data_IF_416566415375
#
_entry.id   IF_416566415375
#
_cell.length_a   1.000
_cell.length_b   1.000
_cell.length_c   1.000
_cell.angle_alpha   90.00
_cell.angle_beta   90.00
_cell.angle_gamma   90.00
#
_symmetry.space_group_name_H-M   'P 1'
#
loop_
_entity.id
_entity.type
_entity.pdbx_description
1 polymer ?
#
# COMPACT_ATOMS: atom_id res chain seq x y z
N UNK A 1 -42.76 91.19 11.53
CA UNK A 1 -41.22 90.65 11.98
C UNK A 1 -39.91 91.77 12.92
N UNK A 2 -39.39 91.33 13.71
CA UNK A 2 -38.31 92.34 14.50
C UNK A 2 -37.69 92.10 14.05
N UNK A 3 -36.64 93.44 13.53
CA UNK A 3 -36.01 94.23 13.15
C UNK A 3 -34.61 94.18 13.89
N UNK A 4 -33.46 92.99 14.04
CA UNK A 4 -32.72 93.33 14.91
C UNK A 4 -31.39 93.38 14.34
N UNK A 5 -30.54 94.85 14.49
CA UNK A 5 -29.33 95.14 13.64
C UNK A 5 -27.96 94.34 13.87
N UNK A 6 -27.69 93.66 15.26
CA UNK A 6 -26.50 92.85 15.84
C UNK A 6 -26.90 91.20 15.35
N UNK A 7 -27.44 90.98 14.96
CA UNK A 7 -27.79 89.12 14.20
C UNK A 7 -28.84 89.26 13.29
N UNK A 8 -28.04 89.30 11.85
CA UNK A 8 -28.79 89.38 10.52
C UNK A 8 -29.40 87.65 10.68
N UNK A 9 -30.08 87.36 10.51
CA UNK A 9 -30.74 86.14 10.58
C UNK A 9 -30.43 85.62 9.26
N UNK A 10 -31.12 86.52 7.89
CA UNK A 10 -31.05 86.50 6.73
C UNK A 10 -29.23 85.64 5.72
N UNK A 11 -28.48 86.66 6.83
CA UNK A 11 -27.20 86.45 6.36
C UNK A 11 -26.68 84.57 6.98
N UNK A 12 -26.95 84.70 8.37
CA UNK A 12 -26.93 83.15 8.86
C UNK A 12 -27.60 82.09 8.38
N UNK A 13 -28.78 82.49 7.76
CA UNK A 13 -29.89 81.24 7.18
C UNK A 13 -29.01 81.02 5.91
N UNK A 14 -28.24 81.74 4.84
CA UNK A 14 -27.90 82.19 3.92
C UNK A 14 -26.27 81.50 4.02
N UNK A 15 -25.71 81.53 4.93
CA UNK A 15 -24.38 81.06 5.49
C UNK A 15 -24.48 79.38 5.72
N UNK A 16 -25.87 79.04 6.34
CA UNK A 16 -26.10 77.77 6.49
C UNK A 16 -26.24 76.93 5.33
N UNK A 17 -27.07 77.22 4.66
CA UNK A 17 -26.99 76.85 3.40
C UNK A 17 -25.92 76.91 2.21
N UNK A 18 -24.77 77.98 2.49
CA UNK A 18 -23.71 77.45 1.63
C UNK A 18 -23.40 76.40 2.32
N UNK A 19 -22.82 76.70 3.50
CA UNK A 19 -22.46 75.27 4.15
C UNK A 19 -22.90 73.61 3.93
N UNK A 20 -24.28 74.06 4.21
CA UNK A 20 -24.55 72.58 3.29
C UNK A 20 -24.45 72.28 1.80
N UNK A 21 -24.68 73.35 0.60
CA UNK A 21 -24.34 72.58 -0.67
C UNK A 21 -22.45 72.88 -0.80
N UNK A 22 -21.89 73.10 0.23
CA UNK A 22 -20.14 72.94 0.13
C UNK A 22 -19.99 71.14 0.65
N UNK A 23 -20.65 71.12 1.50
CA UNK A 23 -20.59 69.21 1.73
C UNK A 23 -21.98 68.64 0.72
N UNK A 24 -22.45 69.01 0.30
CA UNK A 24 -22.86 68.01 -0.85
C UNK A 24 -22.15 67.81 -2.27
N UNK A 25 -21.24 69.15 -2.16
CA UNK A 25 -20.53 69.61 -3.68
C UNK A 25 -19.19 68.34 -3.30
N UNK A 26 -18.49 68.62 -2.12
CA UNK A 26 -17.56 67.53 -1.66
C UNK A 26 -17.94 66.24 -1.26
N UNK A 27 -18.94 65.74 -1.34
CA UNK A 27 -19.65 64.53 -1.94
C UNK A 27 -19.43 63.73 -2.95
N UNK A 28 -20.19 64.85 -4.02
CA UNK A 28 -20.67 64.78 -5.38
C UNK A 28 -18.79 64.76 -5.46
N UNK A 29 -17.85 65.41 -5.33
CA UNK A 29 -16.53 65.79 -5.81
C UNK A 29 -15.81 64.37 -5.55
N UNK A 30 -16.36 63.71 -4.32
CA UNK A 30 -15.65 62.38 -3.78
C UNK A 30 -15.95 61.11 -4.57
N UNK A 31 -17.48 61.03 -5.04
CA UNK A 31 -17.85 59.92 -5.47
C UNK A 31 -17.39 60.34 -7.24
N UNK A 32 -17.30 61.27 -7.63
CA UNK A 32 -16.65 61.54 -8.63
C UNK A 32 -15.09 61.25 -8.93
N UNK A 33 -14.01 61.59 -8.24
CA UNK A 33 -13.11 61.37 -8.12
C UNK A 33 -12.66 59.49 -7.88
N UNK A 34 -13.62 58.95 -7.02
CA UNK A 34 -13.55 57.34 -6.87
C UNK A 34 -13.78 56.76 -8.05
N UNK A 35 -14.94 57.28 -8.67
CA UNK A 35 -16.23 56.22 -9.44
C UNK A 35 -17.14 55.43 -8.48
N UNK A 36 -16.98 55.44 -7.23
CA UNK A 36 -18.01 54.99 -6.67
C UNK A 36 -18.95 55.31 -6.16
N UNK A 37 -20.21 55.32 -6.10
CA UNK A 37 -21.42 56.03 -5.49
C UNK A 37 -21.15 55.89 -4.06
N UNK A 38 -21.07 54.72 -3.51
CA UNK A 38 -20.49 54.28 -1.69
C UNK A 38 -19.53 54.72 -1.45
N UNK A 39 -18.72 55.08 -1.36
CA UNK A 39 -17.30 55.71 -0.50
C UNK A 39 -17.06 55.03 0.74
N UNK A 40 -18.09 55.82 1.78
CA UNK A 40 -17.78 55.40 3.19
C UNK A 40 -19.36 54.78 3.55
N UNK A 41 -19.17 54.23 5.05
CA UNK A 41 -20.21 54.01 5.42
C UNK A 41 -21.65 55.08 6.11
N UNK A 42 -21.05 56.15 6.04
CA UNK A 42 -21.98 57.38 6.08
C UNK A 42 -22.88 57.33 5.03
N UNK A 43 -22.40 56.77 3.96
CA UNK A 43 -23.59 57.17 2.62
C UNK A 43 -24.51 55.72 2.24
N UNK A 44 -24.06 54.54 3.04
CA UNK A 44 -24.75 53.47 2.89
C UNK A 44 -23.80 52.60 3.66
N UNK A 45 -24.68 52.37 4.81
CA UNK A 45 -23.69 51.01 5.47
C UNK A 45 -24.20 50.08 4.97
N UNK A 46 -25.40 49.35 4.68
CA UNK A 46 -26.18 48.39 4.18
C UNK A 46 -25.28 47.52 2.61
N UNK A 47 -25.41 49.19 1.95
CA UNK A 47 -24.32 48.78 0.72
C UNK A 47 -23.40 48.37 0.85
N UNK A 48 -22.42 49.37 1.82
CA UNK A 48 -21.03 48.93 1.95
C UNK A 48 -20.43 47.18 2.51
N UNK A 49 -21.38 46.91 3.34
CA UNK A 49 -21.62 45.52 3.76
C UNK A 49 -21.68 44.79 2.94
N UNK A 50 -22.60 44.76 2.07
CA UNK A 50 -22.57 44.14 1.00
C UNK A 50 -21.76 44.18 0.00
N UNK A 51 -21.35 45.17 -0.42
CA UNK A 51 -20.08 45.30 -1.07
C UNK A 51 -19.30 44.67 -0.99
N UNK A 52 -18.38 45.04 0.85
CA UNK A 52 -17.07 44.20 1.49
C UNK A 52 -16.97 42.50 0.97
N UNK A 53 -18.45 42.09 1.26
CA UNK A 53 -18.60 40.86 1.38
C UNK A 53 -18.63 40.37 -0.02
N UNK A 54 -18.92 41.05 -0.93
CA UNK A 54 -18.75 40.22 -2.71
C UNK A 54 -17.63 40.92 -2.84
N UNK A 55 -16.71 41.65 -2.69
CA UNK A 55 -15.35 41.89 -2.42
C UNK A 55 -14.59 41.20 -2.43
N UNK A 56 -14.71 40.15 -0.62
CA UNK A 56 -14.12 39.38 -0.03
C UNK A 56 -14.19 37.69 -1.42
N UNK A 57 -15.93 37.81 -1.59
CA UNK A 57 -15.82 36.67 -2.25
C UNK A 57 -15.46 36.23 -4.08
N UNK A 58 -15.07 37.91 -3.94
CA UNK A 58 -14.29 38.24 -5.56
C UNK A 58 -13.07 37.70 -5.60
N UNK A 59 -12.08 37.80 -4.36
CA UNK A 59 -10.81 38.11 -3.92
C UNK A 59 -11.03 36.27 -3.83
N UNK A 60 -11.47 35.83 -3.36
CA UNK A 60 -11.77 34.48 -2.59
C UNK A 60 -11.50 33.71 -4.00
N UNK A 61 -12.40 33.93 -4.79
CA UNK A 61 -12.25 33.20 -6.15
C UNK A 61 -11.19 33.39 -7.17
N UNK A 62 -10.92 34.57 -7.19
CA UNK A 62 -9.55 34.91 -8.01
C UNK A 62 -8.35 33.82 -7.70
N UNK A 63 -8.41 33.74 -6.09
CA UNK A 63 -7.68 32.84 -5.71
C UNK A 63 -7.93 31.40 -5.86
N UNK A 64 -9.16 30.94 -5.65
CA UNK A 64 -9.42 29.35 -5.72
C UNK A 64 -9.04 29.02 -7.46
N UNK A 65 -9.14 30.16 -8.60
CA UNK A 65 -9.18 29.94 -9.94
C UNK A 65 -7.75 29.58 -9.93
N UNK A 66 -6.76 30.46 -9.51
CA UNK A 66 -4.80 30.37 -9.33
C UNK A 66 -4.93 28.80 -8.58
N UNK A 67 -5.76 28.12 -7.73
CA UNK A 67 -5.45 26.69 -7.07
C UNK A 67 -6.04 25.73 -7.95
N UNK A 68 -7.07 26.02 -8.70
CA UNK A 68 -7.51 25.28 -9.81
C UNK A 68 -6.62 25.14 -10.35
N UNK A 69 -5.66 25.83 -11.54
CA UNK A 69 -4.86 26.16 -12.16
C UNK A 69 -3.62 24.97 -11.87
N UNK A 70 -3.15 25.24 -10.53
CA UNK A 70 -2.58 24.38 -9.76
C UNK A 70 -2.67 23.18 -9.86
N UNK A 71 -3.85 22.60 -9.31
CA UNK A 71 -4.09 21.32 -9.45
C UNK A 71 -3.89 20.67 -10.83
N UNK A 72 -4.86 21.28 -11.87
CA UNK A 72 -4.43 20.95 -13.48
C UNK A 72 -2.76 20.58 -13.53
N UNK A 73 -1.60 21.72 -13.35
CA UNK A 73 -0.62 21.66 -13.54
C UNK A 73 0.05 20.31 -12.49
N UNK A 74 -0.49 20.02 -11.77
CA UNK A 74 -0.22 18.76 -10.89
C UNK A 74 -0.17 17.95 -11.87
N UNK A 75 -1.62 17.45 -12.42
CA UNK A 75 -2.70 16.35 -13.05
C UNK A 75 -1.93 16.30 -14.29
N UNK A 76 -1.85 17.12 -14.91
CA UNK A 76 -0.93 17.32 -16.10
C UNK A 76 0.68 16.77 -16.04
N UNK A 77 1.56 17.03 -14.99
CA UNK A 77 2.88 16.79 -14.87
C UNK A 77 3.08 15.28 -14.12
N UNK A 78 1.99 14.51 -13.95
CA UNK A 78 1.83 12.96 -13.26
C UNK A 78 1.01 12.39 -14.69
N UNK A 79 0.17 12.42 -15.41
CA UNK A 79 0.13 12.61 -16.89
C UNK A 79 0.96 12.52 -17.77
N UNK A 80 1.82 13.23 -18.22
CA UNK A 80 2.84 13.13 -18.50
C UNK A 80 3.70 12.11 -18.27
N UNK A 81 4.20 11.67 -17.32
CA UNK A 81 5.18 10.79 -16.51
C UNK A 81 4.87 9.61 -17.03
N UNK A 82 3.04 9.10 -16.40
CA UNK A 82 2.35 8.07 -16.34
C UNK A 82 2.32 7.72 -17.79
N UNK A 83 2.32 8.38 -18.83
CA UNK A 83 2.12 8.48 -20.49
C UNK A 83 4.09 7.72 -20.94
N UNK A 84 4.71 8.68 -20.24
CA UNK A 84 6.61 7.80 -20.17
C UNK A 84 6.13 5.98 -19.82
N UNK A 85 5.57 6.05 -18.58
CA UNK A 85 5.91 5.02 -18.12
C UNK A 85 5.29 3.75 -18.94
N UNK A 86 3.85 4.38 -19.37
CA UNK A 86 2.56 3.32 -20.29
C UNK A 86 3.93 2.78 -21.81
N UNK A 87 4.70 3.52 -22.22
CA UNK A 87 5.21 3.57 -23.48
C UNK A 87 6.52 2.59 -22.90
N UNK A 88 6.84 2.34 -21.58
CA UNK A 88 7.77 1.49 -20.95
C UNK A 88 7.42 0.09 -20.78
N UNK A 89 5.89 0.15 -20.25
CA UNK A 89 5.20 -1.16 -20.15
C UNK A 89 4.83 -1.90 -21.41
N UNK A 90 4.69 -1.31 -22.20
CA UNK A 90 4.27 -1.78 -23.45
C UNK A 90 5.61 -2.68 -24.44
N UNK A 91 6.53 -2.12 -24.32
CA UNK A 91 8.26 -2.32 -24.26
C UNK A 91 8.36 -3.73 -23.59
N UNK A 92 8.35 -3.61 -22.04
CA UNK A 92 8.40 -4.67 -21.32
C UNK A 92 7.04 -6.16 -21.98
N UNK A 93 6.21 -5.55 -22.29
CA UNK A 93 5.10 -6.78 -22.89
C UNK A 93 6.24 -7.11 -24.10
N UNK A 94 6.60 -6.26 -25.12
CA UNK A 94 7.33 -6.83 -26.60
C UNK A 94 8.18 -7.90 -26.28
N UNK A 95 9.10 -7.53 -25.15
CA UNK A 95 10.26 -8.50 -24.45
C UNK A 95 9.71 -9.53 -24.14
N UNK A 96 8.89 -9.31 -23.40
CA UNK A 96 8.27 -10.78 -22.39
C UNK A 96 7.76 -11.85 -24.12
N UNK A 97 6.90 -11.02 -24.74
CA UNK A 97 6.42 -11.66 -25.70
C UNK A 97 7.80 -12.25 -26.98
N UNK A 98 8.68 -11.66 -27.04
CA UNK A 98 10.05 -12.21 -27.58
C UNK A 98 10.12 -13.25 -26.79
N UNK A 99 10.73 -13.30 -25.87
CA UNK A 99 11.19 -13.69 -24.87
C UNK A 99 10.66 -15.19 -25.08
N UNK A 100 9.25 -15.16 -24.74
CA UNK A 100 8.31 -16.30 -24.70
C UNK A 100 8.33 -16.99 -26.25
N UNK A 101 9.11 -16.82 -27.31
CA UNK A 101 9.32 -17.80 -28.57
C UNK A 101 9.92 -18.91 -28.42
N UNK A 102 9.81 -19.79 -28.33
CA UNK A 102 10.41 -21.02 -28.19
C UNK A 102 12.08 -21.58 -28.95
N UNK A 103 12.37 -20.62 -30.46
CA UNK A 103 13.27 -20.35 -31.02
C UNK A 103 14.50 -19.42 -30.64
N UNK A 104 14.30 -18.69 -29.24
CA UNK A 104 15.24 -18.40 -28.51
C UNK A 104 16.05 -18.66 -27.99
N UNK A 105 17.78 -18.50 -27.98
CA UNK A 105 18.50 -19.20 -27.37
C UNK A 105 18.42 -18.54 -25.73
N UNK A 106 18.98 -19.56 -24.47
CA UNK A 106 19.14 -19.50 -23.62
C UNK A 106 20.09 -17.97 -22.92
N UNK A 107 20.91 -17.93 -23.93
CA UNK A 107 21.59 -16.07 -23.60
C UNK A 107 20.80 -15.00 -24.66
N UNK A 108 20.21 -15.61 -25.59
CA UNK A 108 19.29 -14.38 -26.13
C UNK A 108 17.98 -14.54 -24.83
N UNK A 109 17.61 -15.14 -23.96
CA UNK A 109 16.89 -14.68 -23.00
C UNK A 109 16.95 -14.24 -22.09
N UNK A 110 18.72 -14.57 -21.73
CA UNK A 110 19.26 -13.44 -20.75
C UNK A 110 19.79 -11.91 -21.03
N UNK A 111 19.47 -11.90 -22.30
CA UNK A 111 19.92 -10.66 -23.07
C UNK A 111 18.78 -9.74 -22.93
N UNK A 112 17.24 -10.44 -23.36
CA UNK A 112 16.30 -9.66 -22.95
C UNK A 112 15.72 -9.71 -21.29
N UNK A 113 16.73 -10.58 -20.20
CA UNK A 113 15.51 -10.04 -19.05
C UNK A 113 16.77 -9.10 -18.45
N UNK A 114 18.33 -8.95 -19.03
CA UNK A 114 18.65 -7.48 -19.03
C UNK A 114 17.91 -6.53 -19.45
N UNK A 115 17.60 -6.17 -20.36
CA UNK A 115 16.84 -5.10 -20.96
C UNK A 115 15.54 -4.76 -19.95
N UNK A 116 14.94 -5.78 -19.59
CA UNK A 116 13.78 -6.07 -18.92
C UNK A 116 13.83 -5.30 -17.73
N UNK A 117 14.91 -5.99 -17.05
CA UNK A 117 15.37 -5.43 -15.60
C UNK A 117 15.13 -3.68 -15.64
N UNK A 118 16.44 -3.48 -16.70
CA UNK A 118 16.60 -1.92 -17.13
C UNK A 118 15.13 -1.26 -17.21
N UNK A 119 14.98 -1.42 -17.69
CA UNK A 119 13.19 -1.18 -17.75
C UNK A 119 12.33 -0.28 -16.41
N UNK A 120 12.25 -2.03 -15.79
CA UNK A 120 11.46 -1.83 -14.76
C UNK A 120 12.37 -0.82 -14.09
N UNK A 121 13.85 -0.85 -13.59
CA UNK A 121 14.35 0.23 -12.87
C UNK A 121 13.99 1.76 -13.49
N UNK A 122 13.71 1.77 -14.68
CA UNK A 122 13.52 3.08 -15.40
C UNK A 122 12.23 3.82 -14.98
N UNK A 123 10.88 2.94 -14.71
CA UNK A 123 9.93 2.85 -14.18
C UNK A 123 9.96 3.57 -12.99
N UNK A 124 10.33 2.71 -12.07
CA UNK A 124 10.68 3.26 -10.36
C UNK A 124 11.62 4.71 -10.48
N UNK A 125 12.64 5.13 -11.76
CA UNK A 125 13.25 6.34 -11.94
C UNK A 125 12.20 7.73 -12.27
N UNK A 126 10.97 7.07 -12.88
CA UNK A 126 9.88 7.94 -13.47
C UNK A 126 9.38 8.08 -12.27
N UNK A 127 8.58 7.18 -11.33
CA UNK A 127 7.93 7.06 -10.52
C UNK A 127 8.63 7.83 -9.21
N UNK A 128 10.26 7.82 -9.00
CA UNK A 128 10.67 8.51 -7.92
C UNK A 128 10.90 10.24 -8.44
N UNK A 129 11.66 10.36 -9.51
CA UNK A 129 11.86 11.82 -10.05
C UNK A 129 10.88 12.34 -10.33
N UNK A 130 9.39 11.87 -10.51
CA UNK A 130 8.43 12.85 -11.19
C UNK A 130 7.83 13.63 -9.65
N UNK A 131 8.22 14.95 -9.91
CA UNK A 131 7.96 16.18 -8.49
C UNK A 131 7.15 17.07 -9.08
N UNK A 132 6.56 17.23 -9.04
CA UNK A 132 5.71 18.96 -8.59
C UNK A 132 6.36 19.84 -7.37
N UNK A 133 6.79 21.07 -7.52
CA UNK A 133 7.02 21.86 -6.65
C UNK A 133 7.93 21.21 -5.48
N UNK A 134 8.44 20.40 -5.63
CA UNK A 134 9.67 19.57 -4.64
C UNK A 134 8.37 18.37 -4.08
N UNK A 135 7.27 17.73 -4.42
CA UNK A 135 6.44 17.16 -3.58
C UNK A 135 6.73 16.00 -4.59
N UNK A 136 6.75 14.59 -4.42
CA UNK A 136 6.64 13.32 -5.59
C UNK A 136 5.35 13.48 -6.06
N UNK A 137 4.92 12.67 -7.15
CA UNK A 137 3.56 12.83 -7.37
C UNK A 137 3.30 11.10 -7.54
N UNK A 138 4.20 10.04 -7.78
CA UNK A 138 3.80 8.86 -8.52
C UNK A 138 4.31 8.00 -7.36
N UNK A 139 4.46 8.06 -5.93
CA UNK A 139 5.20 6.95 -5.28
C UNK A 139 4.21 7.18 -4.14
N UNK A 140 2.92 7.29 -4.51
CA UNK A 140 1.26 6.87 -4.15
C UNK A 140 0.82 7.64 -2.36
N UNK A 141 1.96 8.72 -2.43
CA UNK A 141 1.51 9.48 -0.76
C UNK A 141 0.87 10.58 -1.00
N UNK A 142 0.86 11.45 -2.69
CA UNK A 142 -0.01 12.43 -2.98
C UNK A 142 -1.24 12.16 -2.87
N UNK A 143 -1.60 13.09 -1.85
CA UNK A 143 -3.02 13.13 -1.47
C UNK A 143 -2.98 14.56 -1.00
N UNK A 144 -3.61 15.65 -1.89
CA UNK A 144 -3.82 17.07 -1.71
C UNK A 144 -5.20 17.97 -1.57
N UNK A 145 -5.56 18.37 -1.52
CA UNK A 145 -7.18 19.19 -1.36
C UNK A 145 -6.91 20.45 -1.87
N UNK A 146 -7.55 20.47 -3.00
CA UNK A 146 -7.48 22.13 -3.66
C UNK A 146 -8.61 22.75 -3.23
N UNK A 147 -8.68 23.90 -2.64
CA UNK A 147 -9.73 24.67 -2.29
C UNK A 147 -9.79 25.50 -3.83
N UNK A 148 -11.26 25.26 -4.34
CA UNK A 148 -11.31 25.78 -5.38
C UNK A 148 -13.03 26.45 -4.97
N UNK A 149 -13.04 27.53 -3.92
CA UNK A 149 -14.64 28.05 -3.41
C UNK A 149 -13.75 29.29 -3.26
N UNK A 150 -14.79 29.82 -2.82
CA UNK A 150 -14.37 31.01 -1.89
C UNK A 150 -14.77 30.97 0.03
N UNK A 151 -15.48 29.78 -0.08
CA UNK A 151 -16.40 29.28 1.07
C UNK A 151 -15.42 28.48 1.61
N UNK A 152 -15.14 28.13 3.01
CA UNK A 152 -14.48 27.18 4.04
C UNK A 152 -14.98 26.04 3.43
N UNK A 153 -14.12 24.92 2.87
CA UNK A 153 -14.42 23.60 2.67
C UNK A 153 -14.89 23.15 1.41
N UNK A 154 -14.77 24.44 0.37
CA UNK A 154 -15.20 23.91 -1.28
C UNK A 154 -13.67 23.42 -1.79
N UNK A 155 -13.50 22.15 -1.42
CA UNK A 155 -12.09 21.84 -2.01
C UNK A 155 -12.51 20.51 -3.03
N UNK A 156 -11.31 20.54 -3.93
CA UNK A 156 -11.37 18.94 -4.49
C UNK A 156 -10.25 18.36 -4.34
N UNK A 157 -10.50 16.87 -4.03
CA UNK A 157 -9.61 16.21 -3.41
C UNK A 157 -8.65 15.72 -4.45
N UNK A 158 -7.23 15.69 -4.94
CA UNK A 158 -6.55 15.26 -5.99
C UNK A 158 -5.81 13.99 -5.28
N UNK A 159 -6.18 12.68 -5.41
CA UNK A 159 -5.27 11.67 -4.62
C UNK A 159 -4.26 11.08 -6.55
N UNK A 160 -3.21 10.93 -6.67
CA UNK A 160 -2.46 10.41 -7.14
C UNK A 160 -1.81 8.79 -6.90
N UNK A 161 -2.27 7.85 -7.09
CA UNK A 161 -1.86 6.03 -6.48
C UNK A 161 -0.45 6.00 -7.02
N UNK A 162 0.25 5.28 -5.91
CA UNK A 162 1.78 4.58 -6.32
C UNK A 162 1.86 4.03 -7.87
N UNK A 163 2.94 4.44 -8.80
CA UNK A 163 2.91 3.86 -9.99
C UNK A 163 4.95 3.38 -10.01
N UNK A 164 5.30 2.62 -8.58
CA UNK A 164 6.09 1.77 -8.74
C UNK A 164 6.19 0.39 -9.63
N UNK A 165 7.05 0.10 -9.64
CA UNK A 165 7.30 -1.32 -10.33
C UNK A 165 6.17 -2.40 -9.53
N UNK A 166 6.60 -2.17 -8.19
CA UNK A 166 5.96 -2.84 -7.44
C UNK A 166 4.79 -3.02 -7.24
N UNK A 167 3.79 -1.31 -7.38
CA UNK A 167 2.74 -1.01 -7.29
C UNK A 167 2.04 -1.67 -8.84
N UNK A 168 2.28 -1.69 -10.18
CA UNK A 168 1.92 -2.33 -11.18
C UNK A 168 1.83 -3.26 -11.31
N UNK A 169 2.67 -4.25 -11.00
CA UNK A 169 3.32 -5.78 -10.84
C UNK A 169 2.37 -6.77 -9.77
N UNK A 170 2.06 -6.25 -9.02
CA UNK A 170 1.42 -6.86 -7.74
C UNK A 170 0.04 -7.52 -8.36
N UNK A 171 -0.05 -8.17 -8.70
CA UNK A 171 -1.27 -9.79 -8.11
C UNK A 171 -0.85 -9.43 -6.46
N UNK A 172 -1.35 -8.60 -5.80
CA UNK A 172 -1.49 -8.32 -4.58
C UNK A 172 -1.87 -9.84 -3.87
N UNK A 173 -1.16 -11.13 -3.91
CA UNK A 173 -1.76 -11.94 -2.87
C UNK A 173 -1.76 -11.37 -1.94
N UNK A 174 -3.68 -11.33 -1.79
CA UNK A 174 -4.57 -10.66 -0.44
C UNK A 174 -4.08 -11.97 0.73
N UNK A 175 -2.53 -11.97 1.34
CA UNK A 175 -2.70 -12.82 2.53
C UNK A 175 -3.59 -11.49 3.79
N UNK A 176 -4.75 -12.48 3.47
CA UNK A 176 -5.50 -11.77 4.52
C UNK A 176 -5.13 -13.09 5.27
N UNK A 177 -4.67 -12.38 6.44
CA UNK A 177 -4.04 -12.71 7.86
C UNK A 177 -5.51 -12.46 8.41
N UNK A 178 -6.16 -13.78 8.14
CA UNK A 178 -7.38 -13.65 9.27
C UNK A 178 -6.34 -13.89 10.81
N UNK A 179 -6.28 -13.36 11.84
CA UNK A 179 -5.74 -13.76 12.86
C UNK A 179 -6.69 -14.29 13.23
N UNK A 180 -6.88 -15.88 13.82
CA UNK A 180 -7.48 -16.62 14.09
C UNK A 180 -7.11 -15.96 15.95
N UNK A 181 -7.91 -15.36 15.74
CA UNK A 181 -7.87 -15.04 17.96
C UNK A 181 -8.88 -15.95 17.96
N UNK A 182 -8.23 -17.00 18.94
CA UNK A 182 -9.06 -18.14 19.76
C UNK A 182 -8.01 -19.04 20.52
N UNK A 183 -6.95 -18.59 21.35
CA UNK A 183 -6.14 -19.24 21.98
C UNK A 183 -6.68 -19.58 23.40
N UNK A 184 -7.94 -20.63 23.25
CA UNK A 184 -8.43 -20.83 24.38
C UNK A 184 -7.70 -22.30 24.53
N UNK A 185 -7.22 -23.13 25.76
CA UNK A 185 -6.28 -23.98 25.40
C UNK A 185 -7.24 -25.53 25.50
N UNK A 186 -6.63 -25.98 24.05
CA UNK A 186 -7.13 -27.21 23.72
C UNK A 186 -7.21 -27.50 22.39
N UNK A 187 -6.22 -27.82 21.68
CA UNK A 187 -6.33 -28.65 19.92
C UNK A 187 -7.44 -27.71 18.75
N UNK A 188 -6.49 -27.30 18.25
CA UNK A 188 -7.27 -27.44 16.55
C UNK A 188 -7.08 -28.66 16.17
N UNK A 189 -8.35 -29.14 16.12
CA UNK A 189 -8.35 -30.37 15.50
C UNK A 189 -8.87 -30.48 13.98
N UNK A 190 -8.21 -30.88 12.98
CA UNK A 190 -8.36 -30.60 11.52
C UNK A 190 -8.89 -31.87 11.30
N UNK A 191 -10.15 -31.59 10.52
CA UNK A 191 -10.81 -33.00 10.42
C UNK A 191 -10.78 -33.33 9.09
N UNK A 192 -9.94 -34.18 9.35
CA UNK A 192 -9.65 -35.46 8.10
C UNK A 192 -10.71 -35.99 7.66
N UNK A 193 -11.23 -35.95 6.67
CA UNK A 193 -11.70 -37.31 6.02
C UNK A 193 -11.14 -38.32 5.20
N UNK A 194 -10.42 -39.69 5.30
CA UNK A 194 -9.86 -39.70 4.54
C UNK A 194 -9.76 -40.40 3.49
N UNK A 195 -8.76 -39.53 2.45
CA UNK A 195 -8.68 -39.94 1.19
C UNK A 195 -7.74 -40.97 1.29
N UNK A 196 -8.47 -42.29 0.74
CA UNK A 196 -7.37 -43.29 0.47
C UNK A 196 -5.86 -42.84 -0.22
N UNK A 197 -4.72 -43.45 -0.17
CA UNK A 197 -3.28 -43.85 -0.55
C UNK A 197 -2.60 -42.95 -0.39
N UNK A 198 -1.75 -43.33 0.54
CA UNK A 198 -0.15 -42.51 0.62
C UNK A 198 -0.35 -41.46 1.57
N UNK A 199 -0.01 -42.32 3.02
CA UNK A 199 0.69 -41.79 4.06
C UNK A 199 0.78 -39.94 4.43
N UNK A 200 -0.02 -39.70 5.71
CA UNK A 200 -0.41 -38.93 6.27
C UNK A 200 0.76 -38.45 7.23
N UNK A 201 1.36 -37.31 7.24
CA UNK A 201 2.55 -36.79 8.12
C UNK A 201 2.30 -36.65 9.44
N UNK A 202 2.32 -37.64 9.68
CA UNK A 202 2.52 -37.63 11.49
C UNK A 202 4.33 -37.85 11.68
N UNK A 203 4.50 -36.83 12.45
CA UNK A 203 6.21 -37.09 13.05
C UNK A 203 6.77 -38.63 13.07
N UNK A 204 7.81 -38.87 12.28
CA UNK A 204 8.21 -40.41 12.10
C UNK A 204 9.81 -40.57 12.48
N UNK A 205 9.63 -41.34 13.26
CA UNK A 205 11.12 -41.43 13.67
C UNK A 205 11.71 -42.76 13.20
N UNK A 206 13.00 -42.24 11.93
CA UNK A 206 13.23 -43.78 11.23
C UNK A 206 14.31 -44.45 12.25
N UNK A 207 14.53 -45.36 12.08
CA UNK A 207 14.79 -46.79 13.14
C UNK A 207 15.66 -47.54 11.89
N UNK A 208 17.17 -47.41 11.63
CA UNK A 208 17.57 -48.45 10.56
C UNK A 208 18.23 -49.48 11.48
N UNK A 209 18.24 -50.53 11.45
CA UNK A 209 19.58 -51.58 11.34
C UNK A 209 19.15 -52.78 10.24
N UNK A 210 20.37 -53.23 10.03
CA UNK A 210 20.53 -53.93 9.11
C UNK A 210 19.95 -55.67 9.08
N UNK A 211 19.02 -55.53 10.25
CA UNK A 211 17.76 -56.81 9.91
C UNK A 211 16.79 -56.29 10.17
N UNK A 212 15.46 -56.63 9.52
CA UNK A 212 14.10 -55.55 9.75
C UNK A 212 13.72 -55.43 10.85
N UNK A 213 13.98 -54.35 11.73
CA UNK A 213 12.80 -54.07 13.10
C UNK A 213 11.58 -53.97 12.86
N UNK A 214 10.80 -54.60 13.57
CA UNK A 214 9.65 -53.61 13.28
C UNK A 214 8.86 -52.64 14.67
N UNK A 215 8.29 -51.76 13.90
CA UNK A 215 8.01 -50.53 14.78
C UNK A 215 6.01 -50.87 14.76
N UNK A 216 5.78 -50.75 15.86
CA UNK A 216 4.47 -50.71 15.79
C UNK A 216 3.24 -49.53 16.35
N UNK A 217 2.73 -48.76 15.62
CA UNK A 217 2.04 -47.42 15.97
C UNK A 217 0.39 -48.19 16.56
N UNK A 218 0.16 -47.21 17.71
CA UNK A 218 -1.05 -47.43 18.38
C UNK A 218 -1.83 -46.12 17.69
N UNK A 219 -3.27 -45.91 17.59
CA UNK A 219 -3.66 -45.02 16.85
C UNK A 219 -3.81 -43.57 17.44
N UNK A 220 -2.52 -43.18 18.35
CA UNK A 220 -2.55 -41.79 18.61
C UNK A 220 -1.10 -41.33 19.27
N UNK A 221 -0.58 -40.55 19.06
CA UNK A 221 0.82 -40.29 18.35
C UNK A 221 1.58 -40.34 19.14
N UNK A 222 2.42 -41.98 19.31
CA UNK A 222 3.56 -41.99 19.72
C UNK A 222 3.82 -43.17 19.45
N UNK A 223 5.12 -43.76 19.13
CA UNK A 223 6.03 -44.92 18.65
C UNK A 223 5.69 -45.87 20.51
N UNK A 224 5.55 -46.56 21.08
CA UNK A 224 4.88 -47.51 22.38
C UNK A 224 6.61 -48.12 22.43
N UNK A 225 6.91 -49.01 21.46
CA UNK A 225 7.99 -50.17 21.73
C UNK A 225 8.70 -50.07 20.31
N UNK A 226 10.68 -49.88 20.55
CA UNK A 226 11.00 -50.43 19.37
C UNK A 226 12.15 -52.03 19.55
N UNK A 227 11.75 -52.79 18.96
CA UNK A 227 12.73 -54.17 19.27
C UNK A 227 13.59 -54.55 18.03
N UNK A 228 14.51 -54.98 18.78
CA UNK A 228 15.91 -55.96 17.31
C UNK A 228 16.05 -57.07 18.50
N UNK A 229 16.14 -58.11 17.89
CA UNK A 229 16.76 -59.26 17.99
C UNK A 229 16.41 -60.07 19.61
N UNK A 230 15.28 -59.15 19.63
CA UNK A 230 14.79 -60.05 21.17
C UNK A 230 14.59 -59.09 22.17
N UNK A 231 15.24 -57.62 21.63
CA UNK A 231 15.39 -56.93 23.25
C UNK A 231 14.07 -56.02 23.34
N UNK A 232 13.50 -55.23 23.99
CA UNK A 232 12.15 -54.77 23.13
C UNK A 232 12.51 -53.38 24.90
N UNK A 233 12.47 -52.22 24.02
CA UNK A 233 12.41 -50.73 24.79
C UNK A 233 11.40 -49.91 24.23
N UNK A 234 10.48 -49.96 25.89
CA UNK A 234 9.38 -48.42 25.73
C UNK A 234 9.65 -47.91 26.08
N UNK A 235 9.46 -46.57 24.58
CA UNK A 235 9.85 -45.26 25.09
C UNK A 235 8.69 -44.71 25.76
N UNK A 236 9.17 -44.06 27.18
CA UNK A 236 8.10 -43.40 28.11
C UNK A 236 7.78 -42.14 27.44
N UNK A 237 6.13 -42.47 27.68
CA UNK A 237 5.30 -42.04 26.69
C UNK A 237 5.03 -40.81 28.10
N UNK A 238 5.44 -40.46 28.34
CA UNK A 238 5.06 -38.83 29.66
C UNK A 238 5.04 -37.98 28.93
N UNK A 239 3.90 -37.31 28.47
CA UNK A 239 3.51 -36.61 27.90
C UNK A 239 4.76 -34.89 27.87
N UNK A 240 4.88 -35.02 26.51
CA UNK A 240 5.57 -33.63 25.64
C UNK A 240 7.03 -34.37 25.44
N UNK A 241 7.14 -35.31 25.10
CA UNK A 241 8.51 -35.37 24.19
C UNK A 241 8.34 -34.93 22.97
N UNK A 242 9.43 -34.14 22.49
CA UNK A 242 9.90 -33.70 21.50
C UNK A 242 10.46 -34.86 20.27
N UNK A 243 10.43 -34.77 18.97
CA UNK A 243 11.19 -35.82 18.16
C UNK A 243 12.49 -35.88 18.40
N UNK A 244 13.18 -35.37 18.59
CA UNK A 244 14.62 -34.86 18.80
C UNK A 244 15.04 -36.12 19.86
N UNK A 245 13.93 -35.74 21.51
CA UNK A 245 14.16 -36.11 22.60
C UNK A 245 14.13 -37.61 22.30
N UNK A 246 13.09 -38.08 21.74
CA UNK A 246 12.51 -39.50 21.48
C UNK A 246 13.82 -40.14 20.69
N UNK A 247 14.54 -39.86 19.46
CA UNK A 247 15.50 -40.46 19.19
C UNK A 247 16.47 -40.33 20.05
N UNK A 248 17.04 -39.68 20.57
CA UNK A 248 18.35 -39.78 21.71
C UNK A 248 17.83 -40.67 22.61
N UNK A 249 16.57 -40.79 23.21
CA UNK A 249 16.73 -42.15 24.04
C UNK A 249 16.61 -43.47 23.40
N UNK A 250 16.05 -43.67 22.08
CA UNK A 250 16.39 -44.82 21.55
C UNK A 250 17.34 -45.10 21.47
N UNK A 251 18.97 -44.58 20.72
CA UNK A 251 20.16 -44.51 20.73
C UNK A 251 20.73 -44.45 21.78
N UNK A 252 20.40 -43.87 22.82
CA UNK A 252 21.02 -44.62 24.34
C UNK A 252 20.48 -45.20 24.85
N UNK A 253 19.22 -46.27 24.34
CA UNK A 253 19.18 -47.69 24.66
C UNK A 253 19.60 -48.79 24.06
N UNK A 254 20.90 -48.58 23.63
CA UNK A 254 21.43 -49.81 23.28
C UNK A 254 21.43 -50.79 22.40
N UNK A 255 20.50 -50.53 21.83
CA UNK A 255 19.45 -51.82 20.92
C UNK A 255 20.31 -52.23 19.78
N UNK A 256 21.41 -50.99 18.87
CA UNK A 256 21.84 -51.66 17.67
C UNK A 256 21.16 -50.97 17.16
N UNK A 257 20.27 -49.79 16.97
CA UNK A 257 19.49 -49.13 15.83
C UNK A 257 20.18 -47.77 16.62
N UNK A 258 20.19 -47.07 14.86
CA UNK A 258 20.33 -45.52 15.06
C UNK A 258 18.66 -44.79 14.67
N UNK A 259 18.64 -44.11 15.26
CA UNK A 259 17.35 -42.99 15.42
C UNK A 259 18.07 -41.56 14.79
N UNK A 260 17.09 -41.12 14.52
CA UNK A 260 17.51 -39.53 13.58
C UNK A 260 15.80 -38.98 13.89
N UNK A 261 15.49 -37.88 14.07
CA UNK A 261 14.87 -36.76 14.17
C UNK A 261 14.74 -35.45 13.04
N UNK A 262 13.90 -35.78 12.02
CA UNK A 262 13.47 -34.68 11.54
C UNK A 262 12.06 -33.75 11.51
N UNK A 263 12.15 -32.12 11.20
CA UNK A 263 10.91 -31.62 11.16
C UNK A 263 11.10 -31.07 10.16
N UNK A 264 9.74 -31.59 9.23
CA UNK A 264 9.32 -30.69 7.43
C UNK A 264 8.63 -29.93 7.71
N UNK A 265 7.99 -28.86 7.48
CA UNK A 265 6.42 -28.06 6.95
C UNK A 265 6.67 -27.98 5.74
N UNK A 266 5.35 -28.76 5.55
CA UNK A 266 4.03 -28.76 4.18
C UNK A 266 3.68 -27.71 3.72
N UNK A 267 3.74 -26.95 3.16
CA UNK A 267 3.02 -25.47 2.65
C UNK A 267 2.18 -26.00 1.89
N UNK A 268 0.98 -26.28 2.37
CA UNK A 268 -0.13 -26.60 1.19
C UNK A 268 -1.02 -25.71 0.87
N UNK A 269 -0.83 -25.23 -0.22
CA UNK A 269 -1.74 -24.24 -1.23
C UNK A 269 -3.56 -24.96 -1.08
N UNK A 270 -4.38 -24.54 -0.78
CA UNK A 270 -5.81 -24.71 -1.24
C UNK A 270 -6.31 -23.64 -1.71
N UNK A 271 -7.20 -23.97 -2.36
CA UNK A 271 -8.12 -23.23 -3.19
C UNK A 271 -8.01 -21.98 -4.21
N UNK A 272 -7.49 -23.41 -5.74
CA UNK A 272 -8.30 -22.98 -6.64
C UNK A 272 -9.30 -23.57 -7.29
N UNK A 273 -10.29 -22.52 -7.37
CA UNK A 273 -11.48 -23.51 -8.67
C UNK A 273 -10.44 -23.95 -9.96
N UNK A 274 -10.15 -25.23 -10.22
CA UNK A 274 -9.74 -25.59 -11.23
C UNK A 274 -9.58 -24.24 -12.68
N UNK A 275 -8.36 -24.59 -13.40
CA UNK A 275 -8.22 -25.00 -14.30
C UNK A 275 -6.57 -25.84 -13.61
N UNK A 276 -6.39 -27.03 -13.75
CA UNK A 276 -4.98 -27.73 -14.16
C UNK A 276 -3.49 -26.89 -14.73
N UNK A 277 -3.02 -27.23 -13.45
CA UNK A 277 -1.16 -27.18 -13.85
C UNK A 277 -1.31 -28.29 -14.86
N UNK A 278 -1.48 -27.72 -15.43
CA UNK A 278 -0.42 -28.78 -16.56
C UNK A 278 0.81 -28.72 -16.66
N UNK A 279 1.59 -30.08 -15.56
CA UNK A 279 2.77 -29.92 -15.61
C UNK A 279 3.56 -30.59 -16.74
N UNK A 280 3.32 -29.64 -17.82
CA UNK A 280 4.52 -29.62 -19.12
C UNK A 280 5.77 -30.05 -17.99
N UNK A 281 6.26 -31.20 -18.74
CA UNK A 281 7.79 -31.98 -17.92
C UNK A 281 8.67 -30.90 -17.67
N UNK A 282 9.13 -30.32 -17.45
CA UNK A 282 10.50 -29.54 -17.28
C UNK A 282 11.64 -30.77 -16.66
N UNK A 283 12.97 -31.23 -17.80
CA UNK A 283 13.37 -31.92 -16.86
C UNK A 283 14.68 -31.65 -15.81
N UNK A 284 14.57 -30.34 -14.89
CA UNK A 284 15.31 -29.82 -13.97
C UNK A 284 14.31 -29.86 -12.74
N UNK A 285 15.03 -30.63 -11.36
CA UNK A 285 14.76 -30.12 -10.45
C UNK A 285 14.29 -28.56 -9.76
N UNK A 286 13.64 -27.83 -9.50
CA UNK A 286 13.71 -26.56 -8.58
C UNK A 286 14.29 -26.95 -7.01
N UNK A 287 15.41 -26.16 -7.13
CA UNK A 287 16.23 -26.73 -5.62
C UNK A 287 15.36 -25.35 -5.04
N UNK A 288 15.09 -25.83 -3.55
CA UNK A 288 14.84 -24.45 -2.80
C UNK A 288 15.96 -24.51 -1.65
N UNK A 289 16.65 -23.82 -1.43
CA UNK A 289 17.46 -23.67 0.17
C UNK A 289 16.87 -22.58 1.07
N UNK A 290 17.22 -23.09 2.29
CA UNK A 290 16.67 -22.26 3.51
C UNK A 290 18.39 -22.03 4.27
N UNK A 291 18.45 -20.57 4.59
CA UNK A 291 19.68 -20.68 5.19
C UNK A 291 18.76 -19.93 6.93
N UNK A 292 19.53 -20.43 7.52
CA UNK A 292 19.38 -20.39 9.08
C UNK A 292 20.52 -19.43 9.76
N UNK A 293 19.69 -17.87 9.92
CA UNK A 293 20.38 -16.81 10.43
C UNK A 293 19.59 -16.78 12.44
N UNK A 294 20.51 -17.00 12.84
CA UNK A 294 20.61 -16.83 14.26
C UNK A 294 19.48 -17.24 15.17
N UNK A 295 19.83 -18.12 16.65
CA UNK A 295 18.90 -18.20 17.61
C UNK A 295 17.88 -17.35 17.55
N UNK A 296 16.30 -17.36 17.43
CA UNK A 296 15.42 -17.15 17.94
C UNK A 296 14.60 -16.34 16.83
N UNK A 297 14.13 -16.92 15.51
CA UNK A 297 12.57 -16.16 15.41
C UNK A 297 12.47 -15.70 14.05
N UNK A 298 13.04 -16.30 12.71
CA UNK A 298 12.56 -15.82 11.34
C UNK A 298 13.35 -16.67 10.47
N UNK A 299 12.21 -17.18 9.59
CA UNK A 299 12.83 -18.16 8.31
C UNK A 299 12.76 -17.46 7.37
N UNK A 300 13.60 -16.90 7.10
CA UNK A 300 13.69 -16.34 5.33
C UNK A 300 13.54 -16.98 4.43
N UNK A 301 12.64 -17.32 3.40
CA UNK A 301 12.79 -17.94 2.30
C UNK A 301 13.28 -16.91 0.53
N UNK A 302 14.61 -17.13 0.54
CA UNK A 302 15.14 -16.82 -0.67
C UNK A 302 14.56 -17.58 -1.67
N UNK A 303 13.90 -17.49 -1.98
CA UNK A 303 13.74 -18.64 -3.82
C UNK A 303 14.55 -17.99 -4.54
N UNK A 304 15.92 -18.42 -5.01
CA UNK A 304 16.95 -17.90 -5.76
C UNK A 304 15.99 -18.98 -7.19
N UNK A 305 15.46 -17.79 -7.85
CA UNK A 305 14.76 -17.58 -9.46
C UNK A 305 16.68 -17.70 -10.37
N UNK A 306 17.71 -18.57 -10.30
CA UNK A 306 18.18 -18.49 -11.41
C UNK A 306 19.29 -19.78 -11.61
N UNK A 307 18.92 -20.94 -11.80
CA UNK A 307 19.57 -21.69 -12.83
C UNK A 307 18.68 -22.53 -13.69
#
# INVERSE_FOLDING_TARGET
>A
MPLYLNTNIGSINAQKQLSNISTQLNTSFERLSSGLRINNAKDDAAGLQISNRLTAQIMGLAQANRNANNGISVAQTAEGALGKASEVIQRLRVLALQSANGSNTSNDRVALDDEYQLLIQEINSIADKTSFAGKPLLDGSFDELFQVGANASQTVPLQIDGFSADDIGSAKAVTKTTLIQDVEQGSLRLHSNPIRGFGDPTSHVLVDSSAPPSVSWPSSTAVSTVSNSGSTFSVPTTGSANAKEVAENINNAGLGVTASAATYASLVFRDFPNPAFNTVPYPTPIDISFDVIGELGSVSVAVNWFN
#
